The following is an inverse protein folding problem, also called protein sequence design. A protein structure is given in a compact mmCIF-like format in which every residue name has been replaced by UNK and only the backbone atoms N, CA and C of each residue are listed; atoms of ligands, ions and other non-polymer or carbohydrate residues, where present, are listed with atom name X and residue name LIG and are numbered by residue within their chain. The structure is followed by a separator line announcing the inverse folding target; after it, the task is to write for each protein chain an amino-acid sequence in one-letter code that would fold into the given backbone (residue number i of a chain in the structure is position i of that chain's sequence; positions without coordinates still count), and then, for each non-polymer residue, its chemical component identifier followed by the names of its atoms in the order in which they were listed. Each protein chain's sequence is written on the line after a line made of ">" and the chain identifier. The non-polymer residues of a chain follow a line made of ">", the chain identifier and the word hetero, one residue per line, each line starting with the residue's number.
data_IF_747817968853
#
_entry.id   IF_747817968853
#
_cell.length_a   1.000
_cell.length_b   1.000
_cell.length_c   1.000
_cell.angle_alpha   90.00
_cell.angle_beta   90.00
_cell.angle_gamma   90.00
#
_symmetry.space_group_name_H-M   'P 1'
#
loop_
_entity.id
_entity.type
_entity.pdbx_description
1 polymer ?
#
# COMPACT_ATOMS: atom_id res chain seq x y z
N UNK A 1 15.46 12.68 -2.42
CA UNK A 1 14.57 13.78 -2.67
C UNK A 1 12.94 13.34 -3.48
N UNK A 2 12.21 13.91 -2.89
CA UNK A 2 10.78 13.16 -3.58
C UNK A 2 10.86 13.71 -5.35
N UNK A 3 11.55 14.85 -5.78
CA UNK A 3 11.39 14.94 -7.14
C UNK A 3 12.64 14.41 -7.54
N UNK A 4 13.28 13.49 -7.56
CA UNK A 4 14.08 12.40 -7.77
C UNK A 4 13.97 10.97 -7.58
N UNK A 5 12.64 10.52 -8.25
CA UNK A 5 12.54 9.13 -8.23
C UNK A 5 13.55 7.87 -8.77
N UNK A 6 13.46 7.24 -7.83
CA UNK A 6 13.97 5.46 -7.95
C UNK A 6 13.66 5.39 -9.57
N UNK A 7 12.02 5.36 -10.03
CA UNK A 7 12.23 5.13 -11.10
C UNK A 7 10.55 5.87 -10.86
N UNK A 8 10.03 5.96 -12.84
CA UNK A 8 8.65 6.33 -12.84
C UNK A 8 7.95 5.19 -13.62
N UNK A 9 6.60 4.69 -13.67
CA UNK A 9 5.58 4.17 -13.89
C UNK A 9 4.72 4.79 -14.72
N UNK A 10 4.10 4.77 -15.49
CA UNK A 10 2.92 5.19 -16.22
C UNK A 10 2.13 4.20 -16.80
N UNK A 11 0.93 4.61 -16.06
CA UNK A 11 -0.43 3.93 -16.85
C UNK A 11 -1.56 4.88 -17.07
N UNK A 12 -2.09 4.54 -18.38
CA UNK A 12 -3.32 4.98 -19.10
C UNK A 12 -4.12 4.74 -19.34
N UNK A 13 -4.96 5.53 -17.98
CA UNK A 13 -6.69 5.18 -18.08
C UNK A 13 -7.26 5.08 -19.01
N UNK A 14 -7.01 5.20 -20.53
CA UNK A 14 -8.00 5.40 -21.19
C UNK A 14 -7.51 4.61 -21.96
N UNK A 15 -6.54 4.20 -22.00
CA UNK A 15 -5.82 2.67 -23.08
C UNK A 15 -6.23 1.38 -23.07
N UNK A 16 -5.87 -0.24 -23.71
CA UNK A 16 -5.83 -1.21 -23.13
C UNK A 16 -4.85 -2.05 -22.49
N UNK A 17 -4.09 -0.67 -21.82
CA UNK A 17 -2.86 -1.05 -20.82
C UNK A 17 -3.78 -2.05 -19.83
N UNK A 18 -2.81 -2.81 -19.46
CA UNK A 18 -2.86 -3.78 -18.55
C UNK A 18 -2.33 -3.43 -17.11
N UNK A 19 -3.54 -3.01 -16.29
CA UNK A 19 -3.58 -2.77 -15.21
C UNK A 19 -2.81 -3.65 -14.42
N UNK A 20 -3.16 -4.88 -14.21
CA UNK A 20 -2.42 -6.43 -13.24
C UNK A 20 -1.14 -6.29 -13.47
N UNK A 21 -0.97 -6.01 -15.08
CA UNK A 21 0.84 -5.87 -15.28
C UNK A 21 1.83 -4.48 -14.41
N UNK A 22 0.86 -3.22 -14.56
CA UNK A 22 1.10 -2.60 -14.16
C UNK A 22 1.66 -2.39 -13.02
N UNK A 23 0.83 -2.76 -12.04
CA UNK A 23 0.89 -3.03 -10.44
C UNK A 23 1.69 -3.76 -10.10
N UNK A 24 1.65 -5.12 -11.04
CA UNK A 24 2.89 -6.14 -10.83
C UNK A 24 4.46 -5.37 -11.12
N UNK A 25 4.61 -4.33 -11.83
CA UNK A 25 5.79 -3.85 -11.93
C UNK A 25 6.28 -3.27 -11.54
N UNK A 26 5.13 -2.14 -10.44
CA UNK A 26 5.91 -1.78 -9.35
C UNK A 26 6.34 -2.19 -7.93
N UNK A 27 5.66 -3.64 -8.21
CA UNK A 27 5.92 -4.67 -6.68
C UNK A 27 7.08 -4.91 -6.70
N UNK A 28 7.47 -5.34 -8.00
CA UNK A 28 8.55 -6.30 -8.82
C UNK A 28 10.03 -5.10 -8.97
N UNK A 29 9.76 -3.82 -8.69
CA UNK A 29 11.01 -2.90 -8.61
C UNK A 29 11.13 -2.26 -7.31
N UNK A 30 9.77 -2.46 -6.18
CA UNK A 30 10.13 -1.99 -4.74
C UNK A 30 10.49 -3.19 -4.04
N UNK A 31 10.28 -4.21 -4.07
CA UNK A 31 10.61 -5.79 -3.52
C UNK A 31 12.03 -5.17 -3.37
N UNK A 32 12.53 -6.00 -1.92
CA UNK A 32 14.24 -5.98 -1.64
C UNK A 32 14.63 -7.29 -2.28
N UNK A 33 15.35 -7.26 -3.06
CA UNK A 33 15.38 -8.65 -3.76
C UNK A 33 16.30 -9.71 -3.33
N UNK A 34 16.44 -9.17 -1.57
CA UNK A 34 17.30 -10.44 -1.12
C UNK A 34 16.48 -10.68 0.32
N UNK A 35 14.99 -9.89 0.29
CA UNK A 35 13.87 -10.59 1.19
C UNK A 35 12.53 -10.35 0.70
N UNK A 36 12.04 -12.19 0.45
CA UNK A 36 10.97 -12.66 0.57
C UNK A 36 10.38 -13.10 1.48
N UNK A 37 8.65 -12.59 1.69
CA UNK A 37 8.08 -14.13 3.04
C UNK A 37 7.92 -15.06 1.86
N UNK A 38 7.54 -15.94 2.42
CA UNK A 38 7.11 -17.87 2.03
C UNK A 38 7.78 -18.33 1.01
N UNK A 39 7.21 -19.51 1.08
CA UNK A 39 7.53 -20.42 -0.37
C UNK A 39 6.94 -20.05 -1.40
N UNK A 40 7.70 -20.57 -2.49
CA UNK A 40 7.53 -21.08 -3.66
C UNK A 40 6.10 -21.95 -3.96
N UNK A 41 5.32 -21.78 -4.70
CA UNK A 41 4.91 -20.49 -5.91
C UNK A 41 4.22 -19.34 -4.74
N UNK A 42 4.18 -18.96 -3.21
CA UNK A 42 3.31 -18.13 -3.05
C UNK A 42 4.27 -16.91 -2.39
N UNK A 43 5.45 -16.82 -2.80
CA UNK A 43 6.11 -16.15 -2.66
C UNK A 43 6.20 -14.66 -2.43
N UNK A 44 5.92 -13.85 -1.56
CA UNK A 44 5.58 -12.65 -1.33
C UNK A 44 7.01 -11.07 -1.37
N UNK A 45 7.06 -10.62 -2.39
CA UNK A 45 8.26 -9.45 -2.25
C UNK A 45 8.09 -8.52 -0.74
N UNK A 46 8.85 -7.90 -0.03
CA UNK A 46 9.35 -7.44 1.51
C UNK A 46 9.64 -6.29 0.80
N UNK A 47 9.06 -5.06 0.81
CA UNK A 47 9.77 -3.29 1.08
C UNK A 47 10.43 -3.38 1.66
N UNK A 48 11.90 -2.63 1.43
CA UNK A 48 13.17 -2.36 2.70
C UNK A 48 12.78 -1.89 3.87
N UNK A 49 13.36 -2.07 4.57
CA UNK A 49 12.75 -0.71 5.78
C UNK A 49 13.13 0.39 5.39
N UNK A 50 12.87 1.02 6.72
CA UNK A 50 12.72 2.70 6.26
C UNK A 50 14.24 2.79 7.33
N UNK A 51 14.52 4.07 6.51
CA UNK A 51 16.09 4.65 7.00
C UNK A 51 16.30 5.04 8.28
N UNK A 52 16.87 4.65 9.32
CA UNK A 52 16.58 5.28 10.56
C UNK A 52 17.63 6.51 11.08
N UNK A 53 16.88 7.68 11.39
CA UNK A 53 17.80 8.70 11.35
C UNK A 53 18.17 9.39 10.11
N UNK A 54 17.18 9.48 9.34
CA UNK A 54 17.68 10.29 8.01
C UNK A 54 15.83 10.60 7.81
N UNK A 55 15.61 12.01 6.71
CA UNK A 55 14.26 11.68 6.11
C UNK A 55 14.06 11.64 4.78
N UNK A 56 12.66 10.84 4.89
CA UNK A 56 12.24 9.80 3.58
C UNK A 56 13.52 10.53 2.38
N UNK A 57 14.22 9.36 2.07
CA UNK A 57 15.31 9.45 0.80
C UNK A 57 14.96 8.69 0.00
N UNK A 58 14.14 7.95 -0.26
CA UNK A 58 13.72 6.74 -1.22
C UNK A 58 12.13 7.08 -1.98
N UNK A 59 11.71 7.95 -3.13
CA UNK A 59 11.21 7.92 -3.23
C UNK A 59 10.81 7.34 -4.89
N UNK A 60 9.59 6.94 -5.51
CA UNK A 60 8.92 6.71 -6.93
C UNK A 60 7.85 7.38 -7.45
N UNK A 61 7.34 7.61 -8.71
CA UNK A 61 6.74 8.44 -9.23
C UNK A 61 5.68 7.67 -10.13
N UNK A 62 4.26 7.39 -10.04
CA UNK A 62 3.30 7.04 -10.71
C UNK A 62 2.70 8.48 -11.80
N UNK A 63 2.33 7.96 -12.88
CA UNK A 63 2.05 9.12 -13.81
C UNK A 63 0.35 8.25 -14.32
N UNK A 64 -0.51 9.33 -14.05
CA UNK A 64 -1.65 8.24 -14.38
C UNK A 64 -1.72 9.42 -15.61
N UNK A 65 -2.64 8.85 -16.72
CA UNK A 65 -2.87 9.46 -18.06
C UNK A 65 -3.97 9.17 -18.36
N UNK A 66 -5.00 10.39 -18.82
CA UNK A 66 -6.30 10.29 -19.08
C UNK A 66 -6.44 10.69 -20.47
N UNK A 67 -7.05 11.44 -21.49
CA UNK A 67 -7.11 11.89 -22.68
C UNK A 67 -6.68 13.22 -22.67
N UNK A 68 -6.70 13.73 -21.51
CA UNK A 68 -6.89 15.05 -21.40
C UNK A 68 -6.08 16.05 -20.52
N UNK A 69 -5.61 14.75 -19.14
CA UNK A 69 -4.97 14.95 -18.52
C UNK A 69 -3.59 13.66 -18.07
N UNK A 70 -2.71 14.76 -17.13
CA UNK A 70 -1.58 13.91 -16.62
C UNK A 70 -1.40 14.28 -15.38
N UNK A 71 -1.59 13.06 -14.15
CA UNK A 71 -1.40 13.19 -12.99
C UNK A 71 0.05 12.14 -12.46
N UNK A 72 0.61 13.46 -11.65
CA UNK A 72 2.42 13.07 -10.97
C UNK A 72 2.35 12.51 -9.41
N UNK A 73 2.00 11.47 -9.28
CA UNK A 73 1.86 10.93 -7.79
C UNK A 73 3.37 10.92 -7.54
N UNK A 74 3.62 11.49 -5.97
CA UNK A 74 5.49 11.08 -5.67
C UNK A 74 4.77 10.38 -4.01
N UNK A 75 5.08 8.76 -4.35
CA UNK A 75 5.35 7.98 -3.16
C UNK A 75 6.29 7.68 -2.88
N UNK A 76 6.16 7.16 -1.62
CA UNK A 76 7.27 6.74 -0.85
C UNK A 76 7.56 5.39 -0.95
N UNK A 77 9.14 4.76 -1.62
CA UNK A 77 9.03 3.48 -1.83
C UNK A 77 9.65 2.57 -0.28
N UNK A 78 9.03 3.10 0.76
CA UNK A 78 9.51 2.48 1.83
C UNK A 78 8.65 1.80 2.62
N UNK A 79 7.24 2.52 2.24
CA UNK A 79 6.63 2.26 2.73
C UNK A 79 5.00 2.75 1.82
N UNK A 80 5.15 3.22 0.99
CA UNK A 80 3.93 3.12 -0.25
C UNK A 80 3.22 4.96 -0.01
N UNK A 81 3.45 5.08 1.10
CA UNK A 81 2.77 6.70 1.20
C UNK A 81 2.95 7.12 0.16
N UNK A 82 1.63 8.05 0.00
CA UNK A 82 1.48 9.14 -1.18
C UNK A 82 1.34 10.42 -0.28
N UNK A 83 2.48 11.16 -0.67
CA UNK A 83 3.19 12.43 -0.12
C UNK A 83 2.78 13.10 -0.84
N UNK A 84 2.45 13.50 -1.60
CA UNK A 84 1.39 14.36 -3.01
C UNK A 84 1.55 13.84 -4.25
N UNK A 85 1.01 15.23 -5.21
CA UNK A 85 0.58 15.35 -6.07
C UNK A 85 1.40 16.23 -7.13
N UNK A 86 1.38 16.30 -8.71
CA UNK A 86 1.49 17.22 -9.47
C UNK A 86 0.23 17.56 -10.53
N UNK A 87 -0.09 18.80 -10.55
CA UNK A 87 -1.13 19.50 -10.97
C UNK A 87 -0.72 19.45 -12.58
N UNK A 88 -1.53 20.09 -13.29
CA UNK A 88 -1.46 20.53 -14.71
C UNK A 88 -0.65 21.58 -14.57
N UNK A 89 -0.80 22.48 -14.15
CA UNK A 89 -0.03 23.93 -13.65
C UNK A 89 1.68 23.84 -13.28
N UNK A 90 1.56 22.29 -12.83
CA UNK A 90 3.03 22.23 -12.60
C UNK A 90 3.24 22.48 -11.16
N UNK A 91 2.26 22.83 -10.13
CA UNK A 91 2.09 22.85 -8.98
C UNK A 91 2.42 21.64 -7.84
N UNK A 92 3.02 21.25 -6.95
CA UNK A 92 2.74 20.27 -6.21
C UNK A 92 2.29 20.32 -5.11
N UNK A 93 1.39 19.65 -5.08
CA UNK A 93 0.60 19.28 -3.63
C UNK A 93 0.83 18.42 -2.96
N UNK A 94 1.25 18.97 -1.39
CA UNK A 94 1.72 18.06 -0.38
C UNK A 94 0.66 17.41 0.44
N UNK A 95 0.34 16.03 1.09
CA UNK A 95 -0.28 16.16 1.97
C UNK A 95 0.48 15.71 3.31
N UNK A 96 1.41 15.89 3.17
CA UNK A 96 2.69 15.83 4.70
C UNK A 96 3.03 17.55 4.50
N UNK A 97 2.76 18.40 5.24
CA UNK A 97 4.07 19.54 5.21
C UNK A 97 5.37 19.39 5.33
N UNK A 98 5.72 20.33 4.61
CA UNK A 98 7.22 20.06 4.33
C UNK A 98 7.78 18.88 3.75
N UNK A 99 7.35 18.31 3.06
CA UNK A 99 7.96 16.65 2.91
C UNK A 99 8.51 16.45 1.43
N UNK A 100 8.04 17.27 0.30
CA UNK A 100 8.43 16.91 -0.68
C UNK A 100 9.19 17.87 -1.25
N UNK A 101 9.74 19.33 -0.12
CA UNK A 101 10.64 19.90 -0.45
C UNK A 101 10.13 21.61 -0.85
N UNK A 102 11.17 22.50 -1.02
CA UNK A 102 10.76 23.70 -1.51
C UNK A 102 9.38 24.07 -2.51
N UNK A 103 9.07 24.83 -2.28
CA UNK A 103 7.62 25.16 -3.61
C UNK A 103 7.01 24.27 -3.65
N UNK A 104 6.31 23.01 -2.57
CA UNK A 104 5.49 22.28 -2.66
C UNK A 104 4.26 23.41 -1.86
N UNK A 105 3.15 22.93 -2.12
CA UNK A 105 1.57 23.95 -1.45
C UNK A 105 0.96 22.61 -0.78
N UNK A 106 0.94 22.76 0.74
CA UNK A 106 -0.28 21.83 1.68
C UNK A 106 -1.24 21.89 1.20
N UNK A 107 -2.38 20.75 0.77
CA UNK A 107 -3.50 20.15 -0.17
C UNK A 107 -4.13 20.61 1.03
N UNK A 108 -4.09 21.34 2.20
CA UNK A 108 -5.17 21.61 3.27
C UNK A 108 -6.03 20.74 3.76
N UNK A 109 -4.91 18.74 3.52
CA UNK A 109 -5.55 17.70 4.28
C UNK A 109 -4.49 16.95 4.12
N UNK A 110 -4.09 15.69 4.82
CA UNK A 110 -3.54 14.51 5.14
C UNK A 110 -3.87 13.72 4.10
N UNK A 111 -3.04 12.25 4.29
CA UNK A 111 -3.22 11.25 3.33
C UNK A 111 -3.56 10.12 3.86
N UNK A 112 -4.32 10.56 4.96
CA UNK A 112 -4.89 9.54 6.26
C UNK A 112 -6.39 8.97 5.69
N UNK A 113 -6.47 8.15 5.67
CA UNK A 113 -8.06 7.85 5.23
C UNK A 113 -8.78 8.88 6.77
N UNK A 114 -8.73 8.49 7.45
CA UNK A 114 -9.03 9.66 8.49
C UNK A 114 -9.46 10.97 8.39
N UNK A 115 -8.28 11.93 7.63
CA UNK A 115 -8.77 12.72 7.16
C UNK A 115 -8.96 13.16 5.56
N UNK A 116 -9.50 12.17 4.84
CA UNK A 116 -10.10 11.92 3.50
C UNK A 116 -11.19 12.01 3.53
N UNK A 117 -12.09 10.93 4.29
CA UNK A 117 -12.98 10.26 4.17
C UNK A 117 -13.65 10.50 5.59
N UNK A 118 -12.99 11.30 6.65
CA UNK A 118 -13.51 11.26 8.22
C UNK A 118 -13.47 9.99 9.04
N UNK A 119 -14.12 8.94 8.24
CA UNK A 119 -14.44 7.48 9.17
C UNK A 119 -13.61 6.53 8.10
N UNK A 120 -12.37 5.37 8.18
CA UNK A 120 -11.93 4.39 7.51
C UNK A 120 -13.59 3.78 7.05
N UNK A 121 -14.15 3.25 7.99
CA UNK A 121 -15.28 2.57 7.49
C UNK A 121 -16.02 2.95 6.18
N UNK A 122 -16.29 4.07 5.67
CA UNK A 122 -16.37 4.60 4.68
C UNK A 122 -15.42 4.25 3.27
N UNK A 123 -14.81 3.97 3.51
CA UNK A 123 -14.30 3.29 2.48
C UNK A 123 -15.00 2.50 1.37
N UNK A 124 -15.59 1.60 1.85
CA UNK A 124 -16.77 0.91 1.33
C UNK A 124 -17.75 1.84 0.45
N UNK A 125 -18.00 3.03 0.49
CA UNK A 125 -18.64 4.32 -0.06
C UNK A 125 -17.98 4.23 -1.33
N UNK A 126 -16.25 4.34 -1.68
CA UNK A 126 -15.75 5.03 -2.99
C UNK A 126 -16.02 4.23 -4.14
N UNK A 127 -16.39 4.72 -4.74
CA UNK A 127 -16.52 4.31 -6.23
C UNK A 127 -14.99 3.99 -6.75
N UNK A 128 -14.93 2.36 -7.81
CA UNK A 128 -13.72 2.18 -7.62
C UNK A 128 -13.82 1.93 -9.39
N UNK A 129 -13.01 2.35 -10.52
CA UNK A 129 -12.79 1.27 -11.73
C UNK A 129 -11.78 2.65 -13.09
N UNK A 130 -12.64 2.34 -14.31
CA UNK A 130 -11.80 3.46 -15.20
C UNK A 130 -12.38 4.75 -15.09
N UNK A 131 -13.98 4.89 -15.15
CA UNK A 131 -14.48 6.27 -14.98
C UNK A 131 -13.88 6.67 -13.76
N UNK A 132 -14.25 6.71 -12.33
CA UNK A 132 -13.76 7.13 -11.31
C UNK A 132 -12.74 7.38 -11.44
N UNK A 133 -11.48 6.83 -12.17
CA UNK A 133 -10.40 6.58 -11.96
C UNK A 133 -9.67 7.77 -12.88
N UNK A 134 -10.65 8.03 -13.98
CA UNK A 134 -10.65 9.08 -14.83
C UNK A 134 -10.81 10.62 -14.17
N UNK A 135 -12.36 10.49 -13.83
CA UNK A 135 -12.51 11.59 -12.77
C UNK A 135 -11.51 12.13 -12.03
N UNK A 136 -10.97 11.11 -11.14
CA UNK A 136 -10.09 11.58 -10.17
C UNK A 136 -8.73 12.24 -10.66
N UNK A 137 -7.94 11.84 -11.77
CA UNK A 137 -7.24 12.60 -12.53
C UNK A 137 -7.03 13.82 -12.92
N UNK A 138 -8.34 13.63 -13.88
CA UNK A 138 -8.29 15.06 -14.39
C UNK A 138 -8.83 15.95 -13.12
N UNK A 139 -9.90 16.46 -12.63
CA UNK A 139 -9.98 16.53 -10.69
C UNK A 139 -8.71 17.18 -10.38
N UNK A 140 -7.51 16.21 -10.01
CA UNK A 140 -6.48 16.75 -9.44
C UNK A 140 -5.70 17.30 -10.21
N UNK A 141 -5.44 16.58 -11.54
CA UNK A 141 -4.83 17.30 -12.39
C UNK A 141 -4.75 18.95 -12.75
N UNK A 142 -6.27 19.52 -12.85
CA UNK A 142 -7.01 20.45 -12.64
C UNK A 142 -7.10 22.09 -11.71
N UNK A 143 -6.18 20.97 -10.75
CA UNK A 143 -6.40 21.81 -9.23
C UNK A 143 -5.57 23.04 -9.12
N UNK A 144 -6.15 24.06 -8.44
CA UNK A 144 -4.97 25.44 -8.72
C UNK A 144 -4.61 26.26 -7.02
N UNK A 145 -3.72 27.03 -6.90
CA UNK A 145 -4.39 27.65 -5.72
C UNK A 145 -5.53 28.13 -5.05
N UNK A 146 -5.83 28.83 -5.99
CA UNK A 146 -7.40 29.15 -6.22
C UNK A 146 -8.52 28.05 -5.06
N UNK A 147 -8.50 26.89 -5.09
CA UNK A 147 -9.40 25.77 -4.75
C UNK A 147 -9.06 25.78 -3.28
N UNK A 148 -7.80 26.09 -2.85
CA UNK A 148 -8.01 25.98 -1.01
C UNK A 148 -8.54 26.70 -0.10
N UNK A 149 -9.07 28.16 -1.03
CA UNK A 149 -10.24 28.55 0.16
C UNK A 149 -11.94 28.00 0.03
N UNK A 150 -11.62 26.86 -1.34
CA UNK A 150 -13.48 26.39 -1.94
C UNK A 150 -13.56 24.91 -1.28
N UNK A 151 -14.18 25.26 -0.12
CA UNK A 151 -14.83 24.44 0.17
C UNK A 151 -15.21 22.84 -0.54
N UNK A 152 -15.91 23.17 -1.55
CA UNK A 152 -16.36 21.66 -2.85
C UNK A 152 -15.48 21.38 -3.22
N UNK A 153 -14.57 21.86 -3.43
CA UNK A 153 -13.14 22.00 -4.31
C UNK A 153 -12.21 21.09 -3.60
N UNK A 154 -12.47 21.30 -1.77
CA UNK A 154 -11.46 20.33 -1.28
C UNK A 154 -12.49 19.34 -1.16
N UNK A 155 -13.31 19.11 -1.21
CA UNK A 155 -14.17 17.67 -1.13
C UNK A 155 -13.96 16.71 -2.33
N UNK A 156 -13.61 17.50 -3.41
CA UNK A 156 -13.28 16.84 -4.82
C UNK A 156 -12.15 16.39 -4.57
N UNK A 157 -11.08 17.17 -4.23
CA UNK A 157 -9.92 16.76 -4.50
C UNK A 157 -9.43 15.37 -2.91
N UNK A 158 -10.23 15.46 -2.28
CA UNK A 158 -10.64 14.71 -0.60
C UNK A 158 -11.06 12.86 -1.67
N UNK A 159 -11.86 12.83 -1.86
CA UNK A 159 -12.39 12.18 -2.74
C UNK A 159 -12.10 11.48 -3.75
N UNK A 160 -11.28 12.39 -4.87
CA UNK A 160 -10.11 11.98 -5.91
C UNK A 160 -8.83 11.50 -5.26
N UNK A 161 -7.96 11.87 -4.14
CA UNK A 161 -7.32 11.21 -3.47
C UNK A 161 -7.68 9.96 -2.81
N UNK A 162 -8.65 9.77 -2.69
CA UNK A 162 -9.23 8.59 -1.81
C UNK A 162 -9.04 7.40 -3.28
N UNK A 163 -9.69 7.53 -3.93
CA UNK A 163 -9.85 6.54 -5.42
C UNK A 163 -8.61 6.58 -5.87
N UNK A 164 -7.19 7.32 -6.04
CA UNK A 164 -6.40 6.97 -6.44
C UNK A 164 -5.10 6.34 -5.32
N UNK A 165 -5.63 6.18 -4.29
CA UNK A 165 -4.87 5.36 -3.02
C UNK A 165 -5.64 4.46 -3.19
N UNK A 166 -6.80 3.72 -3.50
CA UNK A 166 -6.94 3.12 -3.57
C UNK A 166 -6.41 1.81 -4.74
N UNK A 167 -7.03 2.38 -6.02
CA UNK A 167 -6.63 1.84 -7.22
C UNK A 167 -4.76 2.00 -7.23
N UNK A 168 -3.94 2.46 -6.82
CA UNK A 168 -2.61 2.71 -6.59
C UNK A 168 -2.14 2.09 -5.53
N UNK A 169 -2.06 2.52 -4.37
CA UNK A 169 -1.21 2.18 -3.76
C UNK A 169 -1.56 0.77 -2.63
N UNK A 170 -3.43 0.94 -2.69
CA UNK A 170 -3.75 -0.26 -2.17
C UNK A 170 -3.74 -1.65 -2.61
N UNK A 171 -3.71 -0.88 -4.49
CA UNK A 171 -3.87 -2.47 -5.07
C UNK A 171 -2.21 -2.76 -5.05
N UNK A 172 -1.20 -2.19 -4.78
CA UNK A 172 0.39 -2.07 -5.09
C UNK A 172 0.24 -3.08 -3.73
N UNK A 173 0.36 -2.89 -2.48
CA UNK A 173 -0.29 -3.65 -1.17
C UNK A 173 -0.75 -4.49 -1.01
N UNK A 174 -1.80 -5.13 -1.89
CA UNK A 174 -3.04 -6.07 -1.54
C UNK A 174 -3.32 -6.72 -3.18
N UNK A 175 -3.59 -7.88 -3.21
CA UNK A 175 -3.61 -8.63 -4.63
C UNK A 175 -4.98 -8.44 -4.68
N UNK A 176 -5.96 -8.69 -3.16
CA UNK A 176 -7.55 -8.67 -3.54
C UNK A 176 -8.25 -7.50 -4.16
N UNK A 177 -7.27 -6.21 -3.84
CA UNK A 177 -7.62 -5.14 -4.13
C UNK A 177 -6.71 -4.71 -5.70
N UNK A 178 -5.98 -5.34 -6.10
CA UNK A 178 -5.61 -5.06 -7.45
C UNK A 178 -6.19 -6.27 -8.40
N UNK A 179 -6.83 -7.32 -8.08
CA UNK A 179 -7.43 -8.05 -8.68
C UNK A 179 -9.06 -7.58 -9.02
N UNK A 180 -9.63 -7.28 -7.67
CA UNK A 180 -11.04 -6.30 -8.18
C UNK A 180 -10.87 -5.16 -8.42
N UNK A 181 -9.89 -4.05 -8.75
CA UNK A 181 -9.81 -3.20 -9.78
C UNK A 181 -9.48 -3.51 -11.21
N UNK A 182 -8.90 -4.72 -11.14
CA UNK A 182 -8.50 -5.27 -12.94
C UNK A 182 -9.96 -5.22 -13.07
N UNK A 183 -10.51 -5.89 -12.19
CA UNK A 183 -11.71 -6.42 -13.30
C UNK A 183 -12.84 -5.77 -13.90
N UNK A 184 -12.45 -4.46 -13.32
CA UNK A 184 -13.38 -2.90 -14.05
C UNK A 184 -12.38 -1.98 -14.91
N UNK A 185 -11.41 -2.29 -15.01
CA UNK A 185 -10.30 -1.56 -15.81
C UNK A 185 -10.80 -1.77 -17.59
N UNK A 186 -11.37 -2.83 -17.39
CA UNK A 186 -11.16 -3.72 -19.25
C UNK A 186 -12.21 -2.54 -19.54
N UNK A 187 -11.91 -1.76 -21.10
CA UNK A 187 -13.04 -1.60 -21.81
C UNK A 187 -14.35 -2.15 -22.01
N UNK A 188 -14.21 -3.08 -22.17
CA UNK A 188 -15.25 -3.94 -22.57
C UNK A 188 -16.63 -4.03 -21.60
N UNK A 189 -16.26 -3.64 -20.00
CA UNK A 189 -16.84 -3.45 -19.05
C UNK A 189 -17.47 -2.10 -18.77
N UNK A 190 -17.15 -1.48 -20.13
CA UNK A 190 -18.00 0.35 -19.66
C UNK A 190 -19.88 -0.29 -20.41
N UNK A 191 -20.01 -1.43 -21.11
CA UNK A 191 -21.26 -1.79 -21.58
C UNK A 191 -22.12 -2.68 -20.72
N UNK A 192 -21.76 -2.87 -19.46
CA UNK A 192 -22.65 -4.07 -18.41
C UNK A 192 -23.76 -2.19 -17.95
N UNK A 193 -24.58 -2.45 -18.28
CA UNK A 193 -25.82 -1.61 -18.04
C UNK A 193 -26.07 -1.94 -16.27
N UNK A 194 -25.43 -2.41 -15.33
CA UNK A 194 -25.88 -2.86 -14.34
C UNK A 194 -24.77 -1.67 -13.45
N UNK A 195 -25.09 -0.67 -13.15
CA UNK A 195 -25.04 0.50 -12.40
C UNK A 195 -24.18 0.05 -10.90
N UNK A 196 -23.26 -0.67 -10.82
CA UNK A 196 -22.76 -1.04 -9.58
C UNK A 196 -21.75 -0.55 -9.55
N UNK A 197 -21.45 0.46 -8.91
CA UNK A 197 -20.68 1.37 -8.53
C UNK A 197 -19.57 0.91 -7.75
N UNK A 198 -18.44 0.07 -8.40
CA UNK A 198 -17.90 -0.95 -7.42
C UNK A 198 -16.98 -0.72 -6.40
N UNK A 199 -17.08 -0.98 -5.23
CA UNK A 199 -16.75 -0.41 -4.28
C UNK A 199 -16.22 -1.78 -3.26
N UNK A 200 -15.11 -1.61 -2.43
CA UNK A 200 -14.23 -2.65 -1.87
C UNK A 200 -15.23 -3.22 -0.99
N UNK A 201 -14.67 -4.35 -0.32
CA UNK A 201 -15.82 -5.27 0.31
C UNK A 201 -15.57 -4.83 1.35
N UNK A 202 -15.83 -5.18 2.83
CA UNK A 202 -15.90 -5.23 4.39
C UNK A 202 -14.25 -5.99 4.46
N UNK A 203 -14.74 -6.98 3.53
CA UNK A 203 -12.79 -7.81 3.85
C UNK A 203 -12.02 -6.87 3.48
N UNK A 204 -12.08 -6.50 2.13
CA UNK A 204 -11.12 -5.48 1.88
C UNK A 204 -10.90 -4.40 2.22
N UNK A 205 -11.52 -3.91 3.13
CA UNK A 205 -11.44 -2.98 4.26
C UNK A 205 -10.44 -3.08 5.33
N UNK A 206 -10.99 -4.13 5.76
CA UNK A 206 -10.27 -4.57 6.85
C UNK A 206 -8.63 -4.89 6.88
N UNK A 207 -8.19 -5.86 5.22
CA UNK A 207 -6.95 -5.53 4.59
C UNK A 207 -6.28 -4.30 4.74
N UNK A 208 -7.18 -3.26 3.98
CA UNK A 208 -6.62 -2.26 3.95
C UNK A 208 -5.76 -1.47 5.09
N UNK A 209 -7.02 -1.34 6.35
CA UNK A 209 -6.43 -0.71 7.65
C UNK A 209 -5.94 -1.78 8.72
N UNK A 210 -5.10 -3.26 8.14
CA UNK A 210 -4.62 -3.46 8.76
C UNK A 210 -3.11 -4.53 7.87
N UNK A 211 -2.45 -3.66 6.69
CA UNK A 211 -1.67 -3.82 6.15
C UNK A 211 -0.48 -4.14 6.76
N UNK A 212 -0.16 -3.22 8.06
CA UNK A 212 1.11 -3.57 8.89
C UNK A 212 1.14 -5.05 9.74
N UNK A 213 -0.30 -5.17 10.28
CA UNK A 213 -0.79 -6.38 10.95
C UNK A 213 -0.56 -7.31 10.06
N UNK A 214 -1.10 -7.95 8.92
CA UNK A 214 -1.06 -8.75 7.86
C UNK A 214 0.92 -9.09 7.08
N UNK A 215 1.30 -8.28 7.40
CA UNK A 215 2.75 -8.11 7.03
C UNK A 215 3.38 -8.75 8.37
N UNK A 216 3.22 -8.30 9.23
CA UNK A 216 4.11 -8.55 11.03
C UNK A 216 3.65 -10.49 11.21
N UNK A 217 1.78 -10.83 11.06
CA UNK A 217 1.85 -11.72 10.75
C UNK A 217 2.57 -12.79 9.90
N UNK A 218 2.51 -12.56 8.84
CA UNK A 218 3.45 -13.34 7.62
C UNK A 218 5.05 -13.23 8.07
N UNK A 219 5.20 -12.21 8.26
CA UNK A 219 6.91 -12.57 8.80
C UNK A 219 7.14 -13.43 10.22
N UNK A 220 6.56 -13.01 11.24
CA UNK A 220 6.47 -13.71 12.76
C UNK A 220 6.64 -15.43 11.92
N UNK A 221 5.60 -15.85 11.13
CA UNK A 221 5.67 -17.01 10.83
C UNK A 221 6.59 -18.05 9.95
N UNK A 222 7.26 -16.85 9.54
CA UNK A 222 8.99 -17.23 8.73
C UNK A 222 9.81 -17.59 9.97
N UNK A 223 9.56 -16.19 10.66
CA UNK A 223 10.71 -16.51 12.09
C UNK A 223 10.12 -18.03 12.87
N UNK A 224 9.54 -18.56 13.16
CA UNK A 224 8.79 -19.93 13.64
C UNK A 224 9.37 -20.89 12.82
N UNK A 225 9.57 -20.64 11.83
CA UNK A 225 10.01 -21.98 10.71
C UNK A 225 11.17 -22.72 11.13
N UNK A 226 11.44 -23.96 11.29
CA UNK A 226 12.06 -24.36 12.91
C UNK A 226 13.83 -24.32 12.51
N UNK A 227 14.31 -23.37 13.32
CA UNK A 227 15.59 -23.23 14.23
C UNK A 227 16.26 -24.54 14.23
N UNK A 228 17.16 -25.35 14.89
CA UNK A 228 17.49 -26.43 15.49
C UNK A 228 17.00 -26.32 16.62
N UNK A 229 15.88 -27.43 17.63
CA UNK A 229 15.17 -27.87 18.76
C UNK A 229 16.56 -27.49 19.43
N UNK A 230 16.09 -26.56 20.48
CA UNK A 230 17.08 -26.56 21.63
C UNK A 230 17.12 -28.26 22.87
N UNK A 231 18.09 -28.86 23.47
CA UNK A 231 18.20 -30.04 24.13
C UNK A 231 16.85 -30.11 24.85
N UNK A 232 15.98 -30.88 25.36
CA UNK A 232 14.73 -30.54 26.47
C UNK A 232 15.76 -30.68 28.12
N UNK A 233 15.31 -29.24 28.55
CA UNK A 233 16.03 -28.85 29.95
C UNK A 233 14.91 -29.81 30.78
N UNK A 234 15.42 -30.45 31.32
CA UNK A 234 14.38 -31.12 32.64
C UNK A 234 14.52 -30.41 33.61
N UNK A 235 13.26 -29.64 34.22
CA UNK A 235 12.78 -29.28 35.14
C UNK A 235 11.56 -28.28 34.73
N UNK A 236 10.28 -28.55 35.00
CA UNK A 236 9.70 -27.31 35.42
C UNK A 236 8.29 -27.54 36.05
N UNK A 237 7.42 -27.56 37.36
CA UNK A 237 6.51 -28.04 38.37
C UNK A 237 5.09 -27.72 37.22
N UNK A 238 4.22 -29.04 37.60
CA UNK A 238 3.22 -28.83 37.30
C UNK A 238 2.08 -28.39 37.92
N UNK A 239 1.47 -27.38 37.22
CA UNK A 239 0.18 -26.43 37.67
C UNK A 239 -0.28 -25.59 36.70
N UNK A 240 0.45 -24.78 36.50
CA UNK A 240 0.87 -23.25 35.79
C UNK A 240 1.25 -23.82 34.34
N UNK A 241 2.09 -24.58 34.02
CA UNK A 241 2.42 -25.07 32.57
C UNK A 241 1.63 -25.74 31.58
N UNK A 242 0.37 -26.30 31.99
CA UNK A 242 -0.73 -26.46 30.81
C UNK A 242 -1.20 -25.85 30.49
N UNK A 243 -2.06 -24.71 31.48
CA UNK A 243 -2.68 -23.28 30.87
C UNK A 243 -1.73 -22.23 29.78
N UNK A 244 -0.60 -22.31 30.20
CA UNK A 244 0.54 -21.41 29.65
C UNK A 244 0.82 -22.17 28.67
N UNK A 245 0.99 -23.70 28.25
CA UNK A 245 1.15 -24.29 26.89
C UNK A 245 -0.06 -24.38 25.77
N UNK A 246 -0.97 -24.08 26.62
CA UNK A 246 -2.63 -23.83 25.94
C UNK A 246 -3.06 -22.46 25.39
N UNK A 247 -2.52 -21.52 26.05
CA UNK A 247 -2.12 -20.08 25.39
C UNK A 247 -1.54 -20.33 24.25
N UNK A 248 -0.41 -20.66 24.49
CA UNK A 248 0.84 -20.72 23.47
C UNK A 248 0.24 -21.69 22.01
N UNK A 249 -0.42 -22.50 22.18
CA UNK A 249 -1.38 -23.57 21.31
C UNK A 249 -1.96 -22.27 20.35
N UNK A 250 -2.85 -22.17 21.46
CA UNK A 250 -4.44 -21.33 20.93
C UNK A 250 -3.52 -20.13 19.98
N UNK A 251 -2.64 -19.49 20.51
CA UNK A 251 -1.60 -18.04 20.12
C UNK A 251 -1.12 -18.71 18.73
N UNK A 252 -0.63 -19.61 18.67
CA UNK A 252 0.33 -20.13 17.66
C UNK A 252 -1.08 -20.55 16.52
N UNK A 253 -1.96 -20.78 16.48
CA UNK A 253 -3.08 -21.46 15.66
C UNK A 253 -3.84 -20.25 14.77
N UNK A 254 -3.83 -19.39 15.94
CA UNK A 254 -4.39 -17.94 15.61
C UNK A 254 -3.39 -17.07 14.29
N UNK A 255 -1.94 -17.07 14.84
CA UNK A 255 -1.09 -16.40 13.92
C UNK A 255 -0.88 -17.23 12.55
N UNK A 256 -0.96 -18.63 12.73
CA UNK A 256 -0.83 -19.78 10.69
C UNK A 256 -1.86 -19.49 10.71
N UNK A 257 -3.71 -19.09 11.00
CA UNK A 257 -4.56 -18.92 10.61
C UNK A 257 -4.37 -16.86 9.91
N UNK A 258 -3.94 -15.83 10.18
CA UNK A 258 -3.71 -14.81 9.71
C UNK A 258 -2.43 -14.53 8.99
N UNK A 259 -1.51 -15.62 8.98
CA UNK A 259 -0.53 -15.71 8.35
C UNK A 259 -0.85 -16.39 6.72
N UNK A 260 -1.46 -17.60 6.63
CA UNK A 260 -2.41 -18.10 5.62
C UNK A 260 -3.12 -17.11 4.87
N UNK A 261 -4.15 -15.78 5.52
CA UNK A 261 -4.84 -15.22 4.63
C UNK A 261 -4.10 -14.25 4.19
N UNK A 262 -2.98 -13.56 5.08
CA UNK A 262 -1.98 -12.77 4.78
C UNK A 262 -1.29 -13.20 3.32
N UNK A 263 -0.70 -14.40 3.14
CA UNK A 263 -0.08 -15.11 1.90
C UNK A 263 -1.08 -15.09 1.11
N UNK A 264 -1.83 -15.02 0.83
CA UNK A 264 -3.51 -14.88 -0.25
C UNK A 264 -3.80 -13.61 -0.29
N UNK A 265 -3.41 -12.72 0.21
CA UNK A 265 -4.12 -10.93 0.18
C UNK A 265 -3.08 -9.99 0.13
N UNK A 266 -1.38 -10.40 0.31
CA UNK A 266 -0.75 -9.57 0.22
C UNK A 266 -0.14 -9.52 -0.88
N UNK A 267 0.36 -8.39 -1.64
CA UNK A 267 1.05 -8.24 -2.94
C UNK A 267 2.27 -7.67 -2.76
N UNK A 268 2.89 -7.05 -1.47
CA UNK A 268 3.80 -6.55 -0.90
C UNK A 268 3.98 -6.44 0.50
N UNK A 269 4.75 -6.60 1.04
CA UNK A 269 4.60 -6.77 2.61
C UNK A 269 5.84 -5.36 2.77
N UNK A 270 5.09 -4.55 3.88
CA UNK A 270 5.62 -3.56 5.02
C UNK A 270 7.10 -4.34 5.81
N UNK A 271 8.07 -4.11 5.93
CA UNK A 271 9.05 -4.42 6.77
C UNK A 271 8.73 -4.22 8.05
N UNK A 272 8.46 -5.73 8.84
CA UNK A 272 8.23 -5.00 10.05
C UNK A 272 9.20 -5.89 10.64
N UNK A 273 10.08 -5.79 11.97
CA UNK A 273 10.73 -6.23 12.83
C UNK A 273 10.08 -7.09 13.90
N UNK A 274 10.03 -8.25 14.03
CA UNK A 274 9.74 -9.35 14.63
C UNK A 274 10.25 -10.33 15.04
N UNK A 275 9.92 -10.89 16.45
CA UNK A 275 10.93 -11.53 16.95
C UNK A 275 11.26 -13.04 16.55
N UNK A 276 12.87 -12.86 16.71
CA UNK A 276 13.51 -14.12 15.35
C UNK A 276 13.55 -13.59 14.33
N UNK A 277 13.13 -12.48 13.97
CA UNK A 277 13.03 -12.60 12.46
C UNK A 277 14.35 -11.66 12.19
N UNK A 278 14.22 -11.29 11.17
CA UNK A 278 15.44 -10.00 10.03
C UNK A 278 15.20 -8.40 11.41
N UNK A 279 16.37 -7.78 11.54
CA UNK A 279 16.45 -6.35 11.89
C UNK A 279 16.62 -5.54 10.54
N UNK A 280 16.14 -3.93 10.65
CA UNK A 280 16.16 -3.19 9.97
C UNK A 280 17.83 -3.12 9.46
N UNK A 281 18.95 -3.46 10.55
CA UNK A 281 19.85 -2.79 10.10
C UNK A 281 20.56 -4.36 9.14
N UNK A 282 19.82 -5.30 9.53
CA UNK A 282 20.61 -6.36 8.45
C UNK A 282 19.85 -6.58 7.23
N UNK A 283 18.26 -6.25 7.38
CA UNK A 283 17.51 -6.27 6.04
C UNK A 283 17.94 -4.98 5.11
N UNK A 284 18.08 -3.80 5.69
CA UNK A 284 19.22 -2.54 4.90
C UNK A 284 20.66 -3.01 4.36
N UNK A 285 21.28 -4.07 5.19
CA UNK A 285 22.89 -4.18 4.37
C UNK A 285 22.52 -5.41 3.00
N UNK A 286 21.60 -6.16 3.61
CA UNK A 286 20.71 -7.10 2.51
C UNK A 286 20.39 -6.23 1.24
N UNK A 287 19.89 -5.09 1.54
CA UNK A 287 19.13 -4.61 0.51
C UNK A 287 20.13 -3.98 -0.84
N UNK A 288 21.44 -3.55 -0.22
CA UNK A 288 22.33 -2.43 -0.39
C UNK A 288 23.16 -3.87 -1.14
N UNK A 289 23.65 -4.78 -0.88
CA UNK A 289 24.16 -5.54 -1.50
C UNK A 289 25.42 -5.77 -0.71
N UNK A 290 25.20 -5.23 0.66
CA UNK A 290 26.55 -5.40 1.41
C UNK A 290 26.49 -6.14 2.87
#
# INVERSE_FOLDING_TARGET
>A
MALNPLFTVTFNVSSSDNYGDFIAGIRNRLGNPRHFSHPFPRTRPVLPPVEPGVPPGRWFHVVLRTQTAALTLATRADNLYLEGFRSSDGTWWELTRGLLGAGATYAGFGGSYPELVRDTDKLVEVELGRQPMTQAVDALAARTPADLANGTAQQVARKSVTAVLLMVNEAVRFLTVAEHVAGFMHPKTANRSDSESWRITGDMKEQVNGWQDLSEALLKMDALLPKPKPKPSKNKEKTTAAEEEAKQEEAARKLAKKAETAAKVLGILLFVEVPGGMTTAKALQLFRGS
#
